data_IF_224172583037
#
_entry.id   IF_224172583037
#
_cell.length_a   1.000
_cell.length_b   1.000
_cell.length_c   1.000
_cell.angle_alpha   90.00
_cell.angle_beta   90.00
_cell.angle_gamma   90.00
#
_symmetry.space_group_name_H-M   'P 1'
#
loop_
_entity.id
_entity.type
_entity.pdbx_description
1 polymer ?
#
# COMPACT_ATOMS: atom_id res chain seq x y z
N UNK A 1 16.65 0.91 -48.29
CA UNK A 1 16.91 0.73 -46.94
C UNK A 1 17.06 -1.28 -47.31
N UNK A 2 18.31 -1.29 -47.40
CA UNK A 2 19.07 -3.13 -47.46
C UNK A 2 18.36 -4.06 -45.71
N UNK A 3 17.57 -5.06 -45.67
CA UNK A 3 17.12 -5.45 -44.15
C UNK A 3 18.53 -6.96 -44.28
N UNK A 4 19.22 -6.86 -43.04
CA UNK A 4 19.75 -8.21 -43.08
C UNK A 4 19.42 -9.23 -42.63
N UNK A 5 18.80 -10.31 -42.65
CA UNK A 5 17.88 -11.08 -41.73
C UNK A 5 19.18 -12.04 -40.95
N UNK A 6 18.69 -12.24 -39.65
CA UNK A 6 19.17 -12.82 -38.48
C UNK A 6 18.54 -13.49 -37.38
N UNK A 7 18.36 -14.91 -37.24
CA UNK A 7 17.62 -15.88 -37.14
C UNK A 7 17.78 -16.58 -35.72
N UNK A 8 19.06 -15.95 -35.13
CA UNK A 8 19.22 -16.46 -33.83
C UNK A 8 19.64 -15.68 -32.57
N UNK A 9 17.92 -14.78 -32.95
CA UNK A 9 17.44 -13.83 -31.76
C UNK A 9 17.64 -14.40 -30.19
N UNK A 10 18.46 -13.58 -29.48
CA UNK A 10 17.82 -14.58 -27.50
C UNK A 10 18.99 -15.48 -27.79
N UNK A 11 19.69 -15.94 -28.43
CA UNK A 11 20.28 -17.33 -27.83
C UNK A 11 21.54 -17.03 -26.66
N UNK A 12 21.83 -15.68 -26.77
CA UNK A 12 22.66 -15.21 -25.38
C UNK A 12 21.67 -14.46 -24.28
N UNK A 13 20.92 -13.87 -24.78
CA UNK A 13 19.91 -13.52 -23.61
C UNK A 13 20.36 -11.81 -23.37
N UNK A 14 19.88 -11.41 -22.36
CA UNK A 14 20.20 -10.44 -21.29
C UNK A 14 22.05 -9.65 -21.13
N UNK A 15 22.63 -9.17 -21.67
CA UNK A 15 24.33 -8.82 -21.02
C UNK A 15 24.28 -7.74 -20.46
N UNK A 16 25.16 -7.48 -19.85
CA UNK A 16 24.85 -6.21 -19.14
C UNK A 16 26.55 -6.26 -18.81
N UNK A 17 27.59 -7.31 -18.58
CA UNK A 17 29.04 -6.37 -18.52
C UNK A 17 29.57 -6.37 -19.67
N UNK A 18 29.18 -6.43 -21.02
CA UNK A 18 29.83 -5.89 -21.60
C UNK A 18 29.05 -4.90 -22.24
N UNK A 19 29.78 -3.74 -23.00
CA UNK A 19 29.61 -2.32 -23.20
C UNK A 19 29.10 -2.84 -24.94
N UNK A 20 28.14 -1.87 -25.20
CA UNK A 20 27.14 -2.24 -26.24
C UNK A 20 27.41 -2.23 -27.89
N UNK A 21 29.03 -2.08 -28.03
CA UNK A 21 30.24 -2.40 -29.36
C UNK A 21 30.34 -3.72 -29.06
N UNK A 22 30.72 -3.88 -28.04
CA UNK A 22 31.25 -5.42 -27.46
C UNK A 22 30.27 -6.85 -27.38
N UNK A 23 28.77 -6.26 -27.85
CA UNK A 23 27.93 -7.28 -27.36
C UNK A 23 27.93 -8.12 -29.09
N UNK A 24 27.63 -9.62 -28.88
CA UNK A 24 27.65 -10.00 -29.81
C UNK A 24 26.13 -9.56 -30.48
N UNK A 25 25.65 -10.17 -31.23
CA UNK A 25 24.26 -9.94 -32.50
C UNK A 25 23.17 -10.73 -31.68
N UNK A 26 23.33 -11.70 -30.94
CA UNK A 26 22.53 -12.53 -30.52
C UNK A 26 22.65 -11.69 -29.42
N UNK A 27 22.91 -11.19 -28.33
CA UNK A 27 22.33 -11.04 -26.88
C UNK A 27 21.95 -9.21 -27.25
N UNK A 28 21.07 -8.65 -25.78
CA UNK A 28 20.49 -7.86 -25.95
C UNK A 28 21.08 -6.91 -24.21
N UNK A 29 21.14 -5.70 -24.90
CA UNK A 29 21.64 -4.77 -23.55
C UNK A 29 20.80 -4.41 -22.64
N UNK A 30 19.31 -4.94 -22.88
CA UNK A 30 18.16 -4.55 -21.98
C UNK A 30 17.06 -5.04 -22.35
N UNK A 31 16.15 -5.15 -21.24
CA UNK A 31 15.25 -5.63 -21.58
C UNK A 31 13.92 -4.75 -20.92
N UNK A 32 13.24 -4.07 -21.60
CA UNK A 32 12.54 -2.84 -21.20
C UNK A 32 11.11 -3.14 -21.08
N UNK A 33 9.92 -3.26 -20.81
CA UNK A 33 8.77 -3.52 -20.79
C UNK A 33 8.43 -5.29 -20.64
N UNK A 34 9.55 -6.06 -20.57
CA UNK A 34 9.18 -7.64 -20.48
C UNK A 34 9.51 -8.03 -19.56
N UNK A 35 8.51 -9.11 -19.03
CA UNK A 35 8.88 -9.95 -17.98
C UNK A 35 9.21 -11.55 -18.25
N UNK A 36 9.86 -11.97 -17.21
CA UNK A 36 10.36 -13.64 -17.80
C UNK A 36 8.95 -14.56 -16.89
N UNK A 37 7.94 -15.07 -17.44
CA UNK A 37 6.99 -15.90 -16.78
C UNK A 37 7.12 -17.55 -17.42
N UNK A 38 6.96 -18.56 -16.28
CA UNK A 38 7.18 -19.98 -17.57
C UNK A 38 7.63 -20.36 -18.34
N UNK A 39 9.42 -19.64 -17.89
CA UNK A 39 10.17 -19.58 -19.01
C UNK A 39 9.87 -18.93 -20.62
N UNK A 40 9.15 -18.00 -20.44
CA UNK A 40 8.89 -17.23 -21.73
C UNK A 40 9.10 -15.58 -21.90
N UNK A 41 9.37 -15.33 -22.62
CA UNK A 41 9.27 -13.44 -22.47
C UNK A 41 8.27 -13.04 -22.62
N UNK A 42 7.57 -12.11 -21.95
CA UNK A 42 5.80 -11.49 -22.55
C UNK A 42 6.11 -9.99 -22.37
N UNK A 43 5.36 -9.31 -22.57
CA UNK A 43 5.61 -8.01 -22.73
C UNK A 43 4.49 -7.34 -21.49
N UNK A 44 5.24 -6.35 -20.70
CA UNK A 44 4.37 -6.03 -19.68
C UNK A 44 4.22 -4.23 -19.64
N UNK A 45 2.96 -3.70 -19.58
CA UNK A 45 2.92 -2.47 -19.78
C UNK A 45 3.61 -1.01 -18.48
N UNK A 46 4.41 -1.97 -17.72
CA UNK A 46 5.67 -0.71 -17.08
C UNK A 46 5.04 -1.17 -15.56
N UNK A 47 5.93 -0.30 -14.72
CA UNK A 47 5.37 -0.43 -13.27
C UNK A 47 4.62 1.04 -13.22
N UNK A 48 4.18 1.41 -12.19
CA UNK A 48 3.31 2.22 -12.17
C UNK A 48 3.33 3.03 -10.24
N UNK A 49 3.83 3.92 -10.07
CA UNK A 49 3.84 4.73 -8.55
C UNK A 49 2.07 4.40 -7.79
N UNK A 50 1.72 3.52 -7.32
CA UNK A 50 0.48 2.78 -6.65
C UNK A 50 0.95 3.78 -5.59
N UNK A 51 1.94 3.81 -4.86
CA UNK A 51 1.41 4.05 -3.08
C UNK A 51 2.43 5.72 -2.87
N UNK A 52 2.46 6.43 -4.40
CA UNK A 52 3.06 7.59 -3.40
C UNK A 52 2.14 8.77 -3.53
N UNK A 53 2.61 9.89 -2.48
CA UNK A 53 3.69 9.81 -1.86
C UNK A 53 3.16 9.12 -0.75
N UNK A 54 3.80 7.93 0.28
CA UNK A 54 3.44 6.99 1.36
C UNK A 54 3.35 7.71 2.70
N UNK A 55 2.34 7.91 3.32
CA UNK A 55 1.97 8.95 4.99
C UNK A 55 3.30 8.45 5.86
N UNK A 56 3.88 7.76 5.55
CA UNK A 56 5.12 7.19 6.50
C UNK A 56 6.17 6.35 5.79
N UNK A 57 7.43 6.10 6.20
CA UNK A 57 8.39 5.50 5.44
C UNK A 57 7.86 4.02 5.82
N UNK A 58 7.84 3.22 4.94
CA UNK A 58 7.17 1.72 5.70
C UNK A 58 8.49 0.80 5.99
N UNK A 59 8.14 0.38 7.13
CA UNK A 59 9.14 -1.25 7.16
C UNK A 59 9.24 -2.54 7.20
N UNK A 60 7.26 -2.40 7.16
CA UNK A 60 6.67 -3.29 7.07
C UNK A 60 5.36 -3.23 5.67
N UNK A 61 5.19 -4.04 4.99
CA UNK A 61 3.69 -4.56 4.09
C UNK A 61 3.37 -5.30 4.24
N UNK A 62 2.23 -5.50 4.24
CA UNK A 62 1.52 -6.87 3.65
C UNK A 62 0.25 -6.26 3.17
N UNK A 63 0.01 -7.14 2.07
CA UNK A 63 -1.55 -7.57 1.48
C UNK A 63 -2.75 -8.16 2.43
N UNK A 64 -3.64 -7.60 2.43
CA UNK A 64 -4.73 -8.07 3.27
C UNK A 64 -5.75 -8.11 2.23
N UNK A 65 -6.52 -9.42 1.83
CA UNK A 65 -7.86 -9.72 0.64
C UNK A 65 -8.91 -9.73 1.97
N UNK A 66 -9.65 -9.07 1.42
CA UNK A 66 -11.49 -9.43 1.63
C UNK A 66 -12.18 -9.82 0.69
N UNK A 67 -13.12 -10.23 0.68
CA UNK A 67 -14.24 -11.25 -0.79
C UNK A 67 -14.45 -9.78 -1.86
N UNK A 68 -14.12 -8.73 -1.52
CA UNK A 68 -13.94 -7.36 -3.02
C UNK A 68 -12.87 -6.64 -3.34
N UNK A 69 -11.98 -6.48 -1.54
CA UNK A 69 -11.10 -5.32 -2.17
C UNK A 69 -9.54 -6.18 -1.18
N UNK A 70 -8.38 -5.39 -1.93
CA UNK A 70 -7.24 -5.53 -1.71
C UNK A 70 -6.96 -4.77 -0.74
N UNK A 71 -6.43 -4.45 0.63
CA UNK A 71 -5.79 -3.43 1.10
C UNK A 71 -4.37 -3.78 1.25
N UNK A 72 -3.59 -2.61 1.58
CA UNK A 72 -2.17 -2.72 1.77
C UNK A 72 -2.06 -1.89 3.24
N UNK A 73 -1.59 -2.97 4.00
CA UNK A 73 -1.20 -2.58 5.99
C UNK A 73 0.37 -2.08 5.68
N UNK A 74 0.51 -1.29 5.68
CA UNK A 74 2.28 -0.63 6.07
C UNK A 74 2.54 0.07 7.47
N UNK A 75 3.71 -0.22 7.98
CA UNK A 75 3.89 -0.37 9.67
C UNK A 75 5.14 0.54 9.16
N UNK A 76 5.52 1.78 9.70
CA UNK A 76 6.31 2.64 10.32
C UNK A 76 6.96 1.60 11.47
N UNK A 77 8.00 2.69 12.01
CA UNK A 77 8.26 3.30 13.54
C UNK A 77 7.42 3.12 14.66
N UNK A 78 6.34 4.14 14.59
CA UNK A 78 5.19 4.58 15.31
C UNK A 78 4.14 4.37 15.16
N UNK A 79 3.80 4.21 13.51
CA UNK A 79 2.14 4.41 13.18
C UNK A 79 2.21 3.14 11.78
N UNK A 80 1.04 2.83 11.80
CA UNK A 80 0.55 1.86 11.00
C UNK A 80 -0.51 2.37 9.99
N UNK A 81 -0.47 2.35 9.01
CA UNK A 81 -1.48 2.54 7.50
C UNK A 81 -2.44 1.55 6.66
N UNK A 82 -3.42 1.36 6.53
CA UNK A 82 -3.99 1.11 5.49
C UNK A 82 -3.86 1.76 4.22
N UNK A 83 -3.56 1.20 3.17
CA UNK A 83 -3.66 1.88 1.94
C UNK A 83 -4.93 1.18 0.87
N UNK A 84 -5.79 1.87 0.50
CA UNK A 84 -7.04 1.33 -0.76
C UNK A 84 -7.28 2.32 -1.64
N UNK A 85 -7.56 2.10 -2.43
CA UNK A 85 -7.97 2.90 -3.66
C UNK A 85 -7.32 4.27 -3.74
N UNK A 86 -6.02 4.53 -3.46
CA UNK A 86 -5.35 5.99 -3.48
C UNK A 86 -4.90 7.02 -1.95
N UNK A 87 -6.19 6.02 -0.84
CA UNK A 87 -6.15 6.53 -0.10
C UNK A 87 -5.31 5.68 1.50
N UNK A 88 -4.96 6.68 2.42
CA UNK A 88 -3.48 6.29 2.79
C UNK A 88 -4.78 6.38 4.21
N UNK A 89 -4.81 5.69 5.27
CA UNK A 89 -5.95 5.39 6.80
C UNK A 89 -5.42 4.90 7.73
N UNK A 90 -5.13 6.06 9.30
CA UNK A 90 -4.45 5.61 9.81
C UNK A 90 -5.18 4.44 11.00
N UNK A 91 -4.66 3.53 11.03
CA UNK A 91 -4.71 2.56 11.80
C UNK A 91 -4.57 2.37 13.16
N UNK A 92 -3.92 2.99 13.80
CA UNK A 92 -2.93 2.97 14.79
C UNK A 92 -3.54 2.99 16.22
N UNK A 93 -3.53 1.85 16.72
CA UNK A 93 -3.95 2.03 18.32
C UNK A 93 -4.15 3.81 19.00
N UNK A 94 -5.08 4.08 18.97
CA UNK A 94 -5.38 5.21 19.93
C UNK A 94 -5.26 5.06 21.63
N UNK A 95 -4.81 5.57 22.37
CA UNK A 95 -4.42 5.14 23.74
C UNK A 95 -5.73 6.52 24.46
N UNK A 96 -6.19 7.22 23.75
CA UNK A 96 -6.97 7.64 24.28
C UNK A 96 -8.48 7.70 23.69
N UNK A 97 -9.87 6.91 24.27
CA UNK A 97 -11.20 6.69 23.55
C UNK A 97 -11.07 8.32 23.25
N UNK A 98 -11.78 8.57 22.19
CA UNK A 98 -12.61 10.15 21.71
C UNK A 98 -14.00 10.76 23.26
N UNK A 99 -13.76 11.06 24.52
CA UNK A 99 -14.19 11.21 25.12
C UNK A 99 -15.83 11.47 24.69
N UNK A 100 -16.33 11.12 25.32
CA UNK A 100 -17.97 11.66 24.81
C UNK A 100 -18.42 12.81 25.03
N UNK A 101 -18.40 14.02 23.92
CA UNK A 101 -18.38 15.47 24.95
C UNK A 101 -19.91 15.53 24.50
N UNK A 102 -20.62 15.51 25.86
CA UNK A 102 -21.99 16.32 25.88
C UNK A 102 -21.83 17.33 25.56
N UNK A 103 -22.52 17.78 24.70
CA UNK A 103 -23.00 19.12 24.20
C UNK A 103 -23.57 19.95 25.40
N UNK A 104 -22.55 21.02 26.36
CA UNK A 104 -22.85 21.87 27.34
C UNK A 104 -24.97 22.23 27.64
N UNK A 105 -25.96 22.08 26.51
CA UNK A 105 -27.13 22.27 26.40
C UNK A 105 -27.77 21.28 27.52
N UNK A 106 -27.21 20.24 27.69
CA UNK A 106 -28.63 18.94 28.21
C UNK A 106 -27.81 18.34 29.49
N UNK A 107 -27.49 18.88 30.00
CA UNK A 107 -26.69 18.49 31.15
C UNK A 107 -27.64 18.81 32.49
N UNK A 108 -28.82 18.33 32.17
CA UNK A 108 -29.81 18.79 33.62
C UNK A 108 -30.06 17.35 34.65
N UNK A 109 -29.07 17.28 35.71
CA UNK A 109 -29.64 16.02 36.73
C UNK A 109 -30.03 16.85 37.72
N UNK A 110 -31.48 16.29 37.53
CA UNK A 110 -32.33 16.12 38.79
C UNK A 110 -32.28 15.83 40.15
N UNK A 111 -31.28 16.17 40.51
CA UNK A 111 -30.96 15.89 41.86
C UNK A 111 -32.32 16.11 42.50
N UNK A 112 -33.12 15.15 43.00
CA UNK A 112 -34.60 14.99 43.79
C UNK A 112 -34.21 14.56 45.08
N UNK A 113 -33.40 15.14 45.97
CA UNK A 113 -33.29 14.96 47.31
C UNK A 113 -34.67 13.91 47.88
N UNK A 114 -34.13 12.38 48.60
CA UNK A 114 -35.06 11.67 49.06
C UNK A 114 -36.31 12.68 50.43
N UNK A 115 -37.50 12.66 50.25
CA UNK A 115 -38.34 13.43 51.45
C UNK A 115 -38.44 12.59 51.92
N UNK A 116 -37.64 13.46 53.64
CA UNK A 116 -38.11 12.67 54.84
C UNK A 116 -39.08 13.15 55.19
N UNK A 117 -40.02 11.94 55.36
CA UNK A 117 -41.17 11.58 56.01
C UNK A 117 -41.24 12.45 57.35
N UNK A 118 -41.37 12.97 58.05
CA UNK A 118 -41.66 13.52 59.30
C UNK A 118 -42.75 13.05 59.84
N UNK A 119 -42.49 11.88 60.72
CA UNK A 119 -43.38 11.24 61.83
C UNK A 119 -44.47 11.66 62.20
N UNK A 120 -46.10 11.75 62.60
CA UNK A 120 -46.58 12.32 63.12
C UNK A 120 -46.75 12.37 64.19
N UNK A 121 -46.78 13.24 65.48
CA UNK A 121 -46.48 13.23 67.08
C UNK A 121 -48.16 13.37 67.46
#
# INVERSE_FOLDING_TARGET
>A
MVKIPFDDVGTVGINKDLDDHALPLSAWTAGRNIRFNDNKAEKFLGHELVFNPPAIPPYWAMPVLTADNVFWIYAGLTKVYAFQGGTHSNITRIKTSPEFEIPPSELTITTTAPSVAVAPV
#
